data_IF_954048227286
#
_entry.id   IF_954048227286
#
_cell.length_a   1.000
_cell.length_b   1.000
_cell.length_c   1.000
_cell.angle_alpha   90.00
_cell.angle_beta   90.00
_cell.angle_gamma   90.00
#
_symmetry.space_group_name_H-M   'P 1'
#
loop_
_entity.id
_entity.type
_entity.pdbx_description
1 polymer ?
#
# COMPACT_ATOMS: atom_id res chain seq x y z
N UNK A 1 15.12 34.28 39.35
CA UNK A 1 14.14 33.39 38.24
C UNK A 1 14.18 34.29 37.03
N UNK A 2 15.14 33.36 36.18
CA UNK A 2 15.62 33.53 34.57
C UNK A 2 14.59 33.12 33.79
N UNK A 3 14.00 33.84 33.11
CA UNK A 3 12.97 32.95 31.96
C UNK A 3 13.45 33.04 30.36
N UNK A 4 13.84 31.29 30.47
CA UNK A 4 14.00 30.82 29.27
C UNK A 4 13.54 31.47 28.00
N UNK A 5 13.45 32.41 27.11
CA UNK A 5 12.57 32.77 26.02
C UNK A 5 13.27 31.54 24.94
N UNK A 6 12.38 30.45 24.52
CA UNK A 6 12.47 29.71 23.57
C UNK A 6 12.08 30.77 22.01
N UNK A 7 13.29 31.29 21.89
CA UNK A 7 13.27 31.91 20.05
C UNK A 7 13.05 30.27 19.12
N UNK A 8 11.54 30.09 18.76
CA UNK A 8 11.45 29.27 17.84
C UNK A 8 11.76 29.76 16.28
N UNK A 9 12.96 29.62 15.87
CA UNK A 9 13.65 29.97 14.36
C UNK A 9 12.40 29.46 13.56
N UNK A 10 11.58 30.63 13.50
CA UNK A 10 10.36 30.16 11.75
C UNK A 10 11.51 29.52 11.26
N UNK A 11 11.42 28.30 10.10
CA UNK A 11 12.30 27.96 8.93
C UNK A 11 11.46 28.55 8.15
N UNK A 12 12.73 29.52 7.27
CA UNK A 12 12.13 30.13 5.99
C UNK A 12 11.24 28.72 5.44
N UNK A 13 10.56 29.67 4.11
CA UNK A 13 9.49 28.54 3.12
C UNK A 13 11.17 27.69 2.26
N UNK A 14 11.87 28.50 2.36
CA UNK A 14 13.22 27.98 1.27
C UNK A 14 13.82 26.69 2.08
N UNK A 15 14.17 26.68 3.01
CA UNK A 15 14.84 25.42 4.21
C UNK A 15 13.81 24.08 3.78
N UNK A 16 12.52 24.23 3.41
CA UNK A 16 12.27 22.54 2.71
C UNK A 16 12.63 22.50 1.30
N UNK A 17 13.77 22.34 1.33
CA UNK A 17 13.85 22.00 -0.22
C UNK A 17 12.90 20.86 -0.95
N UNK A 18 11.67 21.59 -1.53
CA UNK A 18 10.99 20.17 -2.08
C UNK A 18 11.60 20.40 -3.42
N UNK A 19 12.01 18.85 -3.89
CA UNK A 19 12.87 18.83 -5.08
C UNK A 19 11.49 17.75 -5.28
N UNK A 20 10.67 18.87 -5.78
CA UNK A 20 9.30 18.19 -6.77
C UNK A 20 9.64 17.67 -8.33
N UNK A 21 8.88 16.64 -8.68
CA UNK A 21 9.52 16.14 -10.28
C UNK A 21 9.58 17.25 -10.85
N UNK A 22 10.14 18.20 -12.08
CA UNK A 22 10.18 18.57 -13.43
C UNK A 22 8.71 18.22 -14.17
N UNK A 23 7.86 19.00 -14.58
CA UNK A 23 6.64 18.06 -15.29
C UNK A 23 7.19 18.30 -16.74
N UNK A 24 8.28 19.21 -17.17
CA UNK A 24 9.22 19.27 -18.41
C UNK A 24 9.65 18.04 -18.91
N UNK A 25 9.95 17.33 -17.54
CA UNK A 25 10.85 15.46 -18.06
C UNK A 25 9.60 14.49 -18.02
N UNK A 26 8.50 14.79 -18.57
CA UNK A 26 7.36 13.91 -18.51
C UNK A 26 7.68 13.30 -19.76
N UNK A 27 7.18 12.29 -20.33
CA UNK A 27 7.27 11.57 -21.52
C UNK A 27 6.05 12.10 -22.76
N UNK A 28 4.82 11.93 -21.83
CA UNK A 28 3.58 12.47 -22.25
C UNK A 28 2.62 13.78 -21.53
N UNK A 29 2.56 14.52 -22.46
CA UNK A 29 1.34 15.68 -22.15
C UNK A 29 0.33 15.55 -21.06
N UNK A 30 -0.25 14.57 -20.98
CA UNK A 30 -0.97 13.93 -20.01
C UNK A 30 -0.31 13.84 -19.08
N UNK A 31 0.99 13.09 -18.93
CA UNK A 31 1.56 12.56 -17.51
C UNK A 31 2.12 14.10 -17.02
N UNK A 32 2.61 15.09 -17.74
CA UNK A 32 2.96 16.99 -17.24
C UNK A 32 2.08 17.20 -16.63
N UNK A 33 0.65 16.95 -17.48
CA UNK A 33 -0.60 17.87 -16.11
C UNK A 33 -1.07 16.84 -15.15
N UNK A 34 -0.63 15.84 -14.93
CA UNK A 34 -0.79 15.15 -13.33
C UNK A 34 0.48 15.81 -12.60
N UNK A 35 1.87 15.55 -13.10
CA UNK A 35 2.80 16.06 -12.18
C UNK A 35 2.50 17.47 -11.63
N UNK A 36 2.16 18.47 -12.87
CA UNK A 36 1.76 19.75 -12.54
C UNK A 36 0.44 19.66 -11.51
N UNK A 37 -0.57 19.06 -11.34
CA UNK A 37 -1.27 19.05 -10.97
C UNK A 37 -0.84 18.77 -9.33
N UNK A 38 -0.61 17.67 -8.98
CA UNK A 38 0.22 16.91 -7.93
C UNK A 38 1.04 18.18 -7.10
N UNK A 39 1.99 18.82 -7.97
CA UNK A 39 2.97 19.77 -7.21
C UNK A 39 2.20 20.91 -7.09
N UNK A 40 1.19 21.54 -7.79
CA UNK A 40 0.24 22.61 -7.15
C UNK A 40 -0.06 22.38 -5.91
N UNK A 41 -0.84 21.35 -5.56
CA UNK A 41 -2.00 20.80 -4.27
C UNK A 41 -1.09 20.28 -3.05
N UNK A 42 0.33 20.04 -3.67
CA UNK A 42 1.11 19.72 -2.26
C UNK A 42 2.35 21.48 -2.05
N UNK A 43 1.93 22.38 -3.14
CA UNK A 43 2.47 23.82 -2.56
C UNK A 43 1.38 24.15 -1.84
N UNK A 44 0.00 24.37 -1.98
CA UNK A 44 -0.89 24.86 -1.38
C UNK A 44 -1.29 23.59 0.27
N UNK A 45 -0.86 22.78 0.28
CA UNK A 45 -0.98 22.14 1.24
C UNK A 45 0.11 22.39 2.72
N UNK A 46 1.37 22.60 1.97
CA UNK A 46 2.37 22.98 3.17
C UNK A 46 2.29 24.38 3.31
N UNK A 47 1.61 25.48 2.92
CA UNK A 47 0.89 26.58 3.35
C UNK A 47 0.23 26.50 4.37
N UNK A 48 -0.61 25.52 4.50
CA UNK A 48 -1.51 25.74 5.18
C UNK A 48 -1.29 24.71 6.51
N UNK A 49 -0.33 24.09 6.59
CA UNK A 49 -0.94 22.76 7.68
C UNK A 49 0.19 23.27 9.03
N UNK A 50 0.26 24.05 10.03
CA UNK A 50 0.37 24.03 11.24
C UNK A 50 -0.52 22.91 12.33
N UNK A 51 -0.02 22.29 12.91
CA UNK A 51 -0.55 21.33 14.06
C UNK A 51 -1.22 20.16 13.54
N UNK A 52 -1.32 18.94 13.77
CA UNK A 52 -2.08 18.23 14.37
C UNK A 52 -1.74 16.67 15.28
N UNK A 53 -1.53 16.83 16.12
CA UNK A 53 -1.02 15.45 17.08
C UNK A 53 -1.52 14.40 16.55
N UNK A 54 -0.85 13.23 16.83
CA UNK A 54 -1.05 11.54 15.85
C UNK A 54 -1.37 10.91 17.62
N UNK A 55 -2.41 10.40 17.51
CA UNK A 55 -3.44 9.17 18.42
C UNK A 55 -3.04 7.79 18.04
N UNK A 56 -1.80 7.47 18.63
CA UNK A 56 -1.67 6.39 18.68
C UNK A 56 -2.93 5.09 19.04
N UNK A 57 -3.52 3.77 18.31
CA UNK A 57 -4.23 3.25 18.47
C UNK A 57 -3.71 1.59 18.48
N UNK A 58 -3.34 0.60 19.42
CA UNK A 58 -2.65 -0.51 19.36
C UNK A 58 -3.72 -1.07 18.71
N UNK A 59 -2.96 -1.73 17.16
CA UNK A 59 -3.10 -2.27 16.33
C UNK A 59 -3.22 -4.15 16.83
N UNK A 60 -3.64 -5.18 17.47
CA UNK A 60 -3.45 -6.31 17.28
C UNK A 60 -3.05 -7.21 16.33
N UNK A 61 -1.95 -7.40 16.40
CA UNK A 61 -1.56 -8.39 15.15
C UNK A 61 -2.33 -9.94 15.46
N UNK A 62 -3.66 -9.65 14.20
CA UNK A 62 -3.79 -10.40 13.96
C UNK A 62 -3.02 -12.27 13.23
N UNK A 63 -3.15 -12.97 13.80
CA UNK A 63 -2.02 -14.38 13.84
C UNK A 63 -2.09 -14.94 12.15
N UNK A 64 -1.19 -14.84 11.76
CA UNK A 64 -0.26 -15.11 10.42
C UNK A 64 -1.45 -16.98 10.19
N UNK A 65 -2.33 -16.73 9.72
CA UNK A 65 -2.78 -18.25 9.09
C UNK A 65 -2.68 -18.47 7.73
N UNK A 66 -1.33 -18.68 7.75
CA UNK A 66 -0.87 -19.55 6.73
C UNK A 66 -0.23 -20.83 6.67
N UNK A 67 -0.75 -21.73 7.56
CA UNK A 67 -0.68 -22.78 7.55
C UNK A 67 -0.36 -24.01 6.28
N UNK A 68 -1.03 -23.47 5.10
CA UNK A 68 -1.32 -23.94 3.69
C UNK A 68 -0.06 -23.95 2.75
N UNK A 69 0.73 -24.40 2.36
CA UNK A 69 1.65 -24.11 1.07
C UNK A 69 0.65 -24.00 -0.37
N UNK A 70 1.03 -23.24 -1.50
CA UNK A 70 0.11 -23.21 -2.31
C UNK A 70 0.14 -24.87 -3.08
N UNK A 71 0.88 -25.72 -3.03
CA UNK A 71 0.99 -27.22 -3.47
C UNK A 71 0.29 -28.34 -2.50
N UNK A 72 0.26 -28.06 -1.39
CA UNK A 72 -0.51 -28.25 -0.24
C UNK A 72 -2.21 -28.05 -1.09
N UNK A 73 -2.28 -27.13 -1.13
CA UNK A 73 -3.61 -26.56 -1.36
C UNK A 73 -4.17 -26.98 -2.45
N UNK A 74 -3.38 -26.93 -3.49
CA UNK A 74 -3.68 -27.69 -4.77
C UNK A 74 -3.91 -28.94 -4.44
N UNK A 75 -3.01 -29.96 -4.22
CA UNK A 75 -3.35 -31.31 -3.68
C UNK A 75 -4.53 -31.76 -3.23
N UNK A 76 -4.97 -31.01 -1.63
CA UNK A 76 -6.25 -31.12 -0.94
C UNK A 76 -7.50 -30.58 -2.34
N UNK A 77 -7.18 -29.58 -3.02
CA UNK A 77 -8.68 -29.56 -3.78
C UNK A 77 -8.47 -30.76 -4.74
N UNK A 78 -7.31 -31.07 -5.67
CA UNK A 78 -8.01 -32.19 -6.63
C UNK A 78 -7.95 -33.24 -5.60
N UNK A 79 -7.80 -33.60 -4.99
CA UNK A 79 -8.57 -34.75 -3.97
C UNK A 79 -9.71 -34.84 -3.24
N UNK A 80 -10.14 -33.09 -3.48
CA UNK A 80 -11.56 -33.23 -3.04
C UNK A 80 -12.63 -33.10 -4.17
N UNK A 81 -11.83 -32.59 -5.36
CA UNK A 81 -12.57 -33.13 -6.57
C UNK A 81 -13.06 -34.36 -6.71
N UNK A 82 -11.95 -35.43 -6.65
CA UNK A 82 -12.84 -36.87 -6.90
C UNK A 82 -12.94 -37.32 -5.99
N UNK A 83 -12.92 -36.80 -4.48
CA UNK A 83 -13.30 -38.22 -3.00
C UNK A 83 -13.97 -37.48 -1.98
N UNK A 84 -14.38 -35.92 -2.91
CA UNK A 84 -15.37 -35.32 -1.97
C UNK A 84 -14.59 -34.33 -0.42
N UNK A 85 -15.42 -33.26 0.25
CA UNK A 85 -14.59 -32.40 0.71
C UNK A 85 -14.49 -33.13 1.91
N UNK A 86 -15.26 -33.95 2.61
CA UNK A 86 -14.87 -34.43 4.04
C UNK A 86 -14.10 -35.55 4.03
N UNK A 87 -13.93 -36.44 3.12
CA UNK A 87 -12.75 -37.30 3.27
C UNK A 87 -11.18 -36.67 2.82
N UNK A 88 -11.49 -36.00 1.72
CA UNK A 88 -10.26 -34.99 1.39
C UNK A 88 -9.82 -34.25 3.30
N UNK A 89 -10.47 -33.57 3.61
CA UNK A 89 -10.67 -33.20 5.22
C UNK A 89 -9.72 -33.81 6.50
N UNK A 90 -10.48 -35.03 6.06
CA UNK A 90 -10.03 -36.21 7.13
C UNK A 90 -8.72 -36.65 6.76
N UNK A 91 -8.56 -37.21 5.88
CA UNK A 91 -7.03 -37.80 5.04
C UNK A 91 -5.95 -36.58 5.52
N UNK A 92 -6.07 -35.12 4.55
CA UNK A 92 -4.83 -34.14 5.00
C UNK A 92 -4.87 -33.98 6.09
N UNK A 93 -5.96 -34.00 7.26
CA UNK A 93 -5.75 -33.86 8.72
C UNK A 93 -5.13 -34.28 9.56
N UNK A 94 -4.36 -35.86 9.22
CA UNK A 94 -3.65 -36.75 9.29
C UNK A 94 -2.43 -36.70 8.99
N UNK A 95 -2.55 -36.62 7.29
CA UNK A 95 -1.13 -36.52 6.86
C UNK A 95 -0.29 -35.42 7.04
N UNK A 96 -0.75 -34.14 7.42
CA UNK A 96 -0.37 -32.85 7.79
C UNK A 96 -0.32 -32.83 9.13
N UNK A 97 -1.19 -33.49 10.26
CA UNK A 97 -1.20 -32.80 11.41
C UNK A 97 -2.06 -31.81 11.52
N UNK A 98 -3.03 -31.16 11.27
CA UNK A 98 -3.35 -30.08 11.54
C UNK A 98 -4.97 -30.35 10.79
N UNK A 99 -5.81 -29.46 12.24
CA UNK A 99 -6.73 -30.01 11.66
C UNK A 99 -7.42 -28.84 10.44
N UNK A 100 -7.84 -29.69 9.36
CA UNK A 100 -8.39 -29.07 8.17
C UNK A 100 -9.97 -28.84 8.37
N UNK A 101 -10.57 -27.76 8.29
CA UNK A 101 -11.30 -27.67 8.40
C UNK A 101 -12.41 -27.95 7.25
N UNK A 102 -13.65 -28.55 6.78
CA UNK A 102 -13.86 -28.65 5.73
C UNK A 102 -14.12 -27.58 4.85
N UNK A 103 -14.73 -26.57 5.73
CA UNK A 103 -14.81 -25.16 4.94
C UNK A 103 -13.77 -24.83 4.38
N UNK A 104 -12.46 -25.07 4.65
CA UNK A 104 -11.37 -24.84 3.80
C UNK A 104 -10.90 -25.25 2.64
N UNK A 105 -11.08 -26.95 3.05
CA UNK A 105 -11.21 -27.96 1.93
C UNK A 105 -12.14 -27.14 0.72
N UNK A 106 -13.37 -26.93 0.77
CA UNK A 106 -14.62 -26.31 -0.18
C UNK A 106 -14.04 -24.74 -0.56
N UNK A 107 -13.41 -24.16 0.03
CA UNK A 107 -12.93 -22.98 -0.78
C UNK A 107 -11.77 -23.07 -1.25
N UNK A 108 -10.64 -24.35 -1.20
CA UNK A 108 -9.72 -24.57 -2.08
C UNK A 108 -10.16 -25.62 -2.96
N UNK A 109 -11.51 -26.36 -3.40
CA UNK A 109 -11.62 -26.48 -4.41
C UNK A 109 -12.62 -25.73 -5.11
N UNK A 110 -13.17 -25.06 -4.56
CA UNK A 110 -13.80 -24.09 -5.67
C UNK A 110 -12.76 -22.97 -6.39
N UNK A 111 -11.74 -22.66 -5.43
CA UNK A 111 -10.70 -21.78 -6.39
C UNK A 111 -10.02 -23.09 -7.30
N UNK A 112 -9.31 -24.08 -7.34
CA UNK A 112 -9.29 -25.04 -8.46
C UNK A 112 -9.67 -25.26 -9.26
N UNK A 113 -11.24 -25.31 -9.31
CA UNK A 113 -12.10 -25.73 -10.44
C UNK A 113 -12.43 -24.56 -11.29
N UNK A 114 -12.27 -22.84 -10.72
CA UNK A 114 -12.04 -21.68 -11.50
C UNK A 114 -10.40 -21.85 -12.73
N UNK A 115 -9.88 -22.15 -11.73
CA UNK A 115 -8.12 -21.87 -12.27
C UNK A 115 -8.63 -23.27 -13.58
N UNK A 116 -9.05 -24.92 -13.53
CA UNK A 116 -8.92 -26.07 -14.03
C UNK A 116 -9.68 -25.17 -15.12
N UNK A 117 -11.08 -24.82 -15.17
CA UNK A 117 -11.66 -24.24 -16.29
C UNK A 117 -10.81 -23.23 -17.07
N UNK A 118 -9.94 -22.50 -16.68
CA UNK A 118 -8.96 -21.26 -17.21
C UNK A 118 -8.09 -21.94 -18.32
N UNK A 119 -7.84 -22.98 -17.42
CA UNK A 119 -6.84 -23.66 -18.28
C UNK A 119 -6.98 -24.70 -18.68
N UNK A 120 -8.20 -24.98 -19.92
CA UNK A 120 -8.81 -25.88 -20.03
C UNK A 120 -8.99 -27.81 -19.53
N UNK A 121 -9.17 -27.85 -18.31
CA UNK A 121 -9.05 -28.98 -17.18
C UNK A 121 -7.97 -29.24 -17.05
N UNK A 122 -6.94 -28.97 -17.43
CA UNK A 122 -5.49 -29.03 -17.15
C UNK A 122 -5.35 -29.13 -15.11
N UNK A 123 -4.70 -29.85 -14.43
CA UNK A 123 -4.19 -30.05 -13.56
C UNK A 123 -3.78 -29.14 -12.52
N UNK A 124 -3.92 -28.15 -11.76
CA UNK A 124 -3.32 -26.72 -11.49
C UNK A 124 -2.47 -27.26 -10.11
N UNK A 125 -1.36 -27.20 -10.59
CA UNK A 125 0.13 -27.42 -9.11
C UNK A 125 -0.10 -26.94 -8.10
N UNK A 126 -0.28 -25.18 -7.94
CA UNK A 126 -0.08 -24.46 -7.20
C UNK A 126 -1.19 -23.36 -6.77
N UNK A 127 -2.13 -23.33 -5.65
CA UNK A 127 -3.04 -22.34 -5.31
C UNK A 127 -2.71 -21.76 -4.38
N UNK A 128 -2.31 -20.80 -5.01
CA UNK A 128 -1.70 -19.72 -3.95
C UNK A 128 -2.95 -18.58 -3.52
N UNK A 129 -2.33 -17.83 -2.17
CA UNK A 129 -3.64 -17.20 -1.37
C UNK A 129 -3.72 -16.04 -2.53
N UNK A 130 -4.76 -15.50 -2.79
CA UNK A 130 -5.28 -14.20 -2.99
C UNK A 130 -4.93 -13.34 -2.14
N UNK A 131 -4.85 -11.95 -2.23
CA UNK A 131 -4.36 -10.67 -1.39
C UNK A 131 -5.54 -10.44 -0.84
N UNK A 132 -5.98 -11.08 0.04
CA UNK A 132 -7.22 -10.61 0.86
C UNK A 132 -6.87 -9.07 1.40
N UNK A 133 -8.11 -8.38 1.25
CA UNK A 133 -8.27 -7.63 1.99
C UNK A 133 -9.72 -6.66 1.38
N UNK A 134 -9.92 -5.30 2.11
CA UNK A 134 -10.61 -4.35 1.68
C UNK A 134 -9.88 -3.37 0.30
N UNK A 135 -10.96 -3.22 -0.39
CA UNK A 135 -10.30 -3.06 -1.82
C UNK A 135 -9.24 -1.63 -1.74
N UNK A 136 -8.75 -0.96 -2.63
CA UNK A 136 -7.72 0.28 -2.46
C UNK A 136 -8.84 1.40 -2.54
N UNK A 137 -8.76 2.61 -1.71
CA UNK A 137 -9.57 3.16 -1.35
C UNK A 137 -9.65 4.54 -3.32
N UNK A 138 -8.64 4.41 -3.57
CA UNK A 138 -8.34 5.31 -5.03
C UNK A 138 -7.99 4.07 -6.26
N UNK A 139 -8.41 2.84 -6.24
CA UNK A 139 -8.39 1.61 -7.16
C UNK A 139 -7.58 2.08 -7.57
N UNK A 140 -7.20 2.27 -9.15
CA UNK A 140 -6.31 2.03 -10.23
C UNK A 140 -5.71 3.34 -10.01
N UNK A 141 -6.20 4.35 -9.54
CA UNK A 141 -5.14 5.94 -9.25
C UNK A 141 -4.43 5.63 -8.21
N UNK A 142 -4.19 4.94 -7.57
CA UNK A 142 -3.19 4.36 -6.42
C UNK A 142 -1.99 4.42 -6.99
N UNK A 143 -1.70 3.69 -8.28
CA UNK A 143 -0.79 3.28 -9.00
C UNK A 143 0.01 4.76 -9.44
N UNK A 144 -0.76 5.83 -9.87
CA UNK A 144 -0.10 6.97 -10.81
C UNK A 144 0.69 7.94 -9.79
N UNK A 145 -0.44 7.88 -8.41
CA UNK A 145 0.08 8.27 -6.76
C UNK A 145 1.57 7.78 -6.41
N UNK A 146 1.49 6.40 -6.37
CA UNK A 146 2.83 5.83 -6.14
C UNK A 146 3.95 6.12 -7.33
N UNK A 147 3.71 5.87 -8.28
CA UNK A 147 5.02 6.65 -9.30
C UNK A 147 5.17 8.12 -9.00
N UNK A 148 4.33 9.27 -8.97
CA UNK A 148 4.60 10.44 -8.58
C UNK A 148 5.46 10.70 -7.47
N UNK A 149 5.07 9.77 -6.13
CA UNK A 149 5.44 9.86 -4.64
C UNK A 149 6.94 8.84 -5.21
N UNK A 150 7.35 8.24 -5.77
CA UNK A 150 8.75 7.22 -6.07
C UNK A 150 9.61 8.75 -6.65
N UNK A 151 9.10 9.23 -7.87
CA UNK A 151 9.77 10.17 -8.36
C UNK A 151 9.85 11.45 -7.75
N UNK A 152 9.77 11.92 -6.83
CA UNK A 152 9.93 12.78 -5.58
C UNK A 152 10.67 12.10 -4.27
N UNK A 153 10.78 10.65 -4.39
CA UNK A 153 12.01 10.19 -3.80
C UNK A 153 13.33 10.16 -4.51
N UNK A 154 12.88 10.02 -5.82
CA UNK A 154 14.88 9.91 -6.56
C UNK A 154 14.96 11.06 -6.90
N UNK A 155 14.43 11.85 -6.77
CA UNK A 155 14.48 13.65 -6.84
C UNK A 155 15.60 13.64 -5.69
N UNK A 156 15.47 13.37 -4.61
CA UNK A 156 15.51 13.69 -3.00
C UNK A 156 15.27 14.32 -2.38
N UNK A 157 13.59 14.28 -2.83
CA UNK A 157 12.74 14.83 -1.92
C UNK A 157 11.99 14.51 -0.64
N UNK A 158 11.65 15.22 0.24
CA UNK A 158 11.26 14.67 1.39
C UNK A 158 9.95 13.95 0.94
N UNK A 159 9.45 13.02 1.60
CA UNK A 159 8.14 12.10 1.25
C UNK A 159 7.50 12.05 2.90
N UNK A 160 6.04 12.87 3.10
CA UNK A 160 5.39 12.52 4.57
C UNK A 160 3.86 12.32 3.87
N UNK A 161 3.51 11.99 5.08
CA UNK A 161 2.06 11.89 4.95
C UNK A 161 1.21 13.08 4.19
N UNK A 162 1.29 14.26 4.33
CA UNK A 162 0.70 15.60 3.64
C UNK A 162 1.17 15.45 2.20
N UNK A 163 2.34 15.51 1.78
CA UNK A 163 2.74 15.40 0.46
C UNK A 163 2.18 13.79 -0.09
N UNK A 164 1.99 12.99 0.63
CA UNK A 164 1.35 11.87 0.15
C UNK A 164 -0.20 11.90 0.10
N UNK A 165 -1.36 12.84 0.59
CA UNK A 165 -2.49 13.44 1.11
C UNK A 165 -2.66 14.25 -0.45
N UNK A 166 -1.83 15.38 -0.30
CA UNK A 166 -1.64 16.54 -1.73
C UNK A 166 -1.70 16.08 -3.04
N UNK A 167 -0.64 15.24 -3.17
CA UNK A 167 -0.59 14.11 -3.83
C UNK A 167 -1.90 13.55 -4.94
N UNK A 168 -2.26 12.81 -3.73
CA UNK A 168 -3.51 12.02 -4.31
C UNK A 168 -4.83 13.14 -4.25
N UNK A 169 -4.85 14.02 -3.78
CA UNK A 169 -5.95 14.91 -3.92
C UNK A 169 -6.04 16.00 -5.43
N UNK A 170 -4.69 16.27 -5.36
CA UNK A 170 -4.13 17.21 -6.83
C UNK A 170 -4.77 15.94 -8.18
N UNK A 171 -3.89 14.60 -7.98
CA UNK A 171 -4.38 13.31 -8.92
C UNK A 171 -5.86 13.29 -9.24
N UNK A 172 -6.63 13.32 -8.37
CA UNK A 172 -8.03 12.78 -8.21
C UNK A 172 -8.66 13.95 -8.93
N UNK A 173 -8.50 15.32 -8.47
CA UNK A 173 -9.24 16.48 -8.40
C UNK A 173 -8.68 16.60 -10.38
N UNK A 174 -7.50 16.28 -10.81
CA UNK A 174 -7.54 16.63 -12.60
C UNK A 174 -8.01 15.25 -13.15
N UNK A 175 -8.05 14.05 -12.29
CA UNK A 175 -9.02 13.03 -13.71
C UNK A 175 -10.10 13.30 -12.84
N UNK A 176 -11.13 13.80 -12.29
CA UNK A 176 -12.54 13.62 -12.01
C UNK A 176 -12.44 14.02 -10.28
N UNK A 177 -12.87 15.23 -10.23
CA UNK A 177 -12.80 16.45 -9.21
C UNK A 177 -14.38 16.13 -7.79
N UNK A 178 -15.17 15.62 -8.86
CA UNK A 178 -16.83 14.62 -8.29
C UNK A 178 -16.65 13.72 -7.47
N UNK A 179 -15.11 13.07 -7.44
CA UNK A 179 -14.93 11.91 -6.93
C UNK A 179 -14.53 12.24 -4.97
N UNK A 180 -14.28 13.80 -5.07
CA UNK A 180 -13.72 13.87 -3.57
C UNK A 180 -14.75 14.76 -2.51
N UNK A 181 -14.81 14.12 -1.47
CA UNK A 181 -15.87 14.82 -0.86
C UNK A 181 -15.99 16.17 -1.00
N UNK A 182 -15.12 16.81 -1.15
CA UNK A 182 -15.15 18.26 -1.14
C UNK A 182 -16.43 18.82 -2.55
N UNK A 183 -16.02 18.54 -3.25
CA UNK A 183 -16.93 18.23 -4.80
C UNK A 183 -18.13 17.07 -4.46
N UNK A 184 -18.90 16.88 -3.41
CA UNK A 184 -20.21 15.70 -3.42
C UNK A 184 -19.34 14.54 -3.09
N UNK A 185 -18.10 13.72 -3.89
CA UNK A 185 -18.23 12.92 -3.85
C UNK A 185 -17.68 11.53 -2.42
N UNK A 186 -17.57 10.59 -2.99
CA UNK A 186 -17.53 9.21 -1.44
C UNK A 186 -16.35 9.11 -1.03
N UNK A 187 -14.88 10.01 -1.70
CA UNK A 187 -13.90 9.97 -1.74
C UNK A 187 -13.16 10.95 -0.54
N UNK A 188 -13.31 10.41 0.94
CA UNK A 188 -12.58 10.96 2.04
C UNK A 188 -10.90 10.97 1.88
N UNK A 189 -9.84 11.06 1.69
CA UNK A 189 -8.31 11.17 1.85
C UNK A 189 -7.75 11.37 3.25
N UNK A 190 -7.84 10.41 3.71
CA UNK A 190 -7.60 10.71 5.60
C UNK A 190 -6.14 10.46 5.83
N UNK A 191 -5.44 10.94 6.55
CA UNK A 191 -4.45 10.29 7.32
C UNK A 191 -4.12 8.73 7.11
N UNK A 192 -5.04 8.17 7.97
CA UNK A 192 -5.03 6.94 8.09
C UNK A 192 -4.71 6.32 6.85
N UNK A 193 -5.92 6.75 5.62
CA UNK A 193 -5.21 6.21 4.32
C UNK A 193 -3.47 6.42 3.94
N UNK A 194 -3.21 8.13 4.14
CA UNK A 194 -1.85 8.21 3.32
C UNK A 194 -0.93 7.65 4.89
N UNK A 195 -0.88 6.85 5.43
CA UNK A 195 -0.15 6.15 6.79
C UNK A 195 0.05 4.60 5.90
N UNK A 196 -0.87 4.19 5.41
CA UNK A 196 -1.11 2.90 5.04
C UNK A 196 -0.86 2.57 3.73
N UNK A 197 -0.62 3.51 3.13
CA UNK A 197 -0.83 4.01 1.36
C UNK A 197 1.11 3.71 1.79
N UNK A 198 1.91 4.74 2.75
CA UNK A 198 3.35 4.68 2.59
C UNK A 198 3.60 3.30 3.35
N UNK A 199 3.10 2.75 4.08
CA UNK A 199 3.37 1.31 4.46
C UNK A 199 3.78 0.27 3.31
N UNK A 200 2.70 0.14 2.48
CA UNK A 200 2.48 -0.43 1.25
C UNK A 200 3.83 0.01 0.20
N UNK A 201 4.10 1.14 -0.16
CA UNK A 201 5.51 1.48 -0.85
C UNK A 201 6.69 1.04 0.10
N UNK A 202 6.38 0.61 1.71
CA UNK A 202 7.66 0.02 2.43
C UNK A 202 8.09 2.11 2.71
N UNK A 203 7.63 2.72 2.45
CA UNK A 203 8.07 3.95 3.73
C UNK A 203 7.42 3.97 4.64
N UNK A 204 8.53 3.41 5.65
CA UNK A 204 7.76 3.44 6.65
C UNK A 204 8.77 4.72 7.49
N UNK A 205 8.22 5.26 8.85
CA UNK A 205 8.90 6.05 10.08
C UNK A 205 10.41 5.61 10.22
N UNK A 206 11.20 5.86 9.61
CA UNK A 206 12.64 6.05 10.09
C UNK A 206 12.88 6.29 11.67
N UNK A 207 12.67 5.41 12.80
CA UNK A 207 12.76 6.33 13.92
C UNK A 207 14.36 6.96 13.64
N UNK A 208 14.08 8.78 13.76
CA UNK A 208 15.14 9.51 13.45
C UNK A 208 16.60 9.28 13.70
N UNK A 209 17.50 8.74 12.78
CA UNK A 209 18.47 8.84 13.09
C UNK A 209 19.40 9.98 11.89
N UNK A 210 19.47 11.07 12.42
CA UNK A 210 20.59 11.98 11.77
C UNK A 210 21.17 11.68 10.73
N UNK A 211 20.75 10.50 9.62
CA UNK A 211 21.92 10.58 8.59
C UNK A 211 21.06 10.10 7.14
N UNK A 212 20.13 11.08 6.73
CA UNK A 212 19.53 12.04 5.64
C UNK A 212 20.65 11.70 4.42
N UNK A 213 22.07 11.48 4.77
CA UNK A 213 23.35 11.94 4.00
C UNK A 213 24.23 10.42 3.37
N UNK A 214 23.38 9.32 3.89
CA UNK A 214 24.32 7.91 3.30
C UNK A 214 23.04 6.90 2.96
N UNK A 215 22.36 6.97 1.53
CA UNK A 215 21.75 5.42 1.36
C UNK A 215 23.28 4.86 0.97
N UNK A 216 22.71 3.62 1.49
CA UNK A 216 23.75 2.30 1.27
C UNK A 216 23.57 1.94 0.41
N UNK A 217 24.53 1.61 -0.67
CA UNK A 217 24.59 1.45 -2.14
C UNK A 217 24.19 -0.75 -2.28
N UNK A 218 24.12 -0.88 -0.77
CA UNK A 218 23.20 -2.42 -0.78
C UNK A 218 21.79 -2.24 0.36
N UNK A 219 20.97 -1.76 -0.49
CA UNK A 219 20.02 -1.71 0.41
C UNK A 219 19.42 -3.03 0.06
N UNK A 220 19.13 -3.48 -0.85
CA UNK A 220 18.77 -4.88 -1.55
C UNK A 220 19.09 -5.89 -0.33
N UNK A 221 20.21 -5.98 0.37
CA UNK A 221 21.08 -6.87 1.24
C UNK A 221 20.29 -6.76 2.59
N UNK A 222 20.00 -5.89 3.25
CA UNK A 222 19.31 -5.83 4.77
C UNK A 222 17.98 -6.23 5.07
N UNK A 223 17.71 -7.32 4.37
CA UNK A 223 16.37 -8.11 4.63
C UNK A 223 16.89 -8.98 5.97
N UNK A 224 16.63 -9.44 6.95
CA UNK A 224 15.99 -9.80 8.11
C UNK A 224 14.90 -9.34 8.96
#
# INVERSE_FOLDING_TARGET
MSMWKFVTKKRSPDDIVLRLPNPDNATNKDAADKIKAANTEIVNSLATDESTTSTKRGVKRKASNNHYTPETRAKIAKYATEHGNVAAARKFSKDLQLDIKESAVRAMKKKYLVHSKESNHQPVNALTPEKRGRPLLLGDLDKDVAAHIRSIREAGGIVNQAIVIATARGLVKHKNPTLLSEAGGSIHITKTWAVSFLKRLGYVKRKGTKAARKLPVDFEHQKK
#
